data_IF_584897681118
#
_entry.id   IF_584897681118
#
_cell.length_a   1.000
_cell.length_b   1.000
_cell.length_c   1.000
_cell.angle_alpha   90.00
_cell.angle_beta   90.00
_cell.angle_gamma   90.00
#
_symmetry.space_group_name_H-M   'P 1'
#
loop_
_entity.id
_entity.type
_entity.pdbx_description
1 polymer ?
#
# COMPACT_ATOMS: atom_id res chain seq x y z
N UNK A 1 -33.53 0.75 7.54
CA UNK A 1 -33.06 0.70 9.05
C UNK A 1 -31.78 -0.11 8.43
N UNK A 2 -30.38 1.53 9.51
CA UNK A 2 -28.96 0.94 9.27
C UNK A 2 -28.60 0.01 9.85
N UNK A 3 -27.32 -0.45 10.30
CA UNK A 3 -27.00 -1.35 11.17
C UNK A 3 -26.59 -0.96 12.60
N UNK A 4 -26.42 -0.16 12.85
CA UNK A 4 -26.29 1.32 13.92
C UNK A 4 -27.34 1.48 15.02
N UNK A 5 -28.53 0.85 14.12
CA UNK A 5 -29.87 0.92 14.51
C UNK A 5 -30.34 -0.17 15.43
N UNK A 6 -29.88 -1.38 15.07
CA UNK A 6 -30.05 -2.80 15.79
C UNK A 6 -29.25 -2.67 17.18
N UNK A 7 -29.93 -3.41 17.76
CA UNK A 7 -30.22 -3.74 19.35
C UNK A 7 -28.64 -4.39 19.38
N UNK A 8 -28.13 -5.49 18.82
CA UNK A 8 -27.32 -5.80 19.02
C UNK A 8 -26.00 -5.73 17.84
N UNK A 9 -26.20 -4.24 17.71
CA UNK A 9 -24.84 -3.68 16.49
C UNK A 9 -24.00 -3.79 17.57
N UNK A 10 -22.20 -4.25 17.07
CA UNK A 10 -21.62 -4.35 17.07
C UNK A 10 -21.00 -5.66 17.14
N UNK A 11 -22.23 -6.76 17.31
CA UNK A 11 -21.69 -7.81 17.74
C UNK A 11 -22.08 -8.39 16.07
N UNK A 12 -21.15 -8.33 15.67
CA UNK A 12 -20.60 -8.74 13.95
C UNK A 12 -20.59 -10.10 13.68
N UNK A 13 -21.47 -10.59 12.63
CA UNK A 13 -21.21 -12.01 12.69
C UNK A 13 -20.52 -12.53 10.81
N UNK A 14 -20.22 -13.81 11.08
CA UNK A 14 -19.40 -14.24 9.66
C UNK A 14 -19.63 -15.43 9.42
N UNK A 15 -19.44 -15.84 8.21
CA UNK A 15 -19.18 -16.99 8.04
C UNK A 15 -17.97 -17.40 8.15
N UNK A 16 -17.47 -18.49 8.62
CA UNK A 16 -15.87 -18.88 9.08
C UNK A 16 -15.54 -19.82 7.60
N UNK A 17 -17.12 -20.47 7.11
CA UNK A 17 -16.33 -21.52 6.59
C UNK A 17 -15.72 -20.74 4.84
N UNK A 18 -16.84 -19.72 4.82
CA UNK A 18 -16.69 -18.69 3.12
C UNK A 18 -15.52 -18.42 3.38
N UNK A 19 -15.07 -17.84 4.87
CA UNK A 19 -13.55 -17.05 4.62
C UNK A 19 -12.22 -18.08 4.46
N UNK A 20 -12.46 -19.20 5.08
CA UNK A 20 -11.25 -20.46 5.29
C UNK A 20 -10.41 -20.18 3.97
N UNK A 21 -10.91 -20.35 2.51
CA UNK A 21 -10.52 -20.61 1.72
C UNK A 21 -9.16 -18.95 1.11
N UNK A 22 -9.96 -18.05 1.32
CA UNK A 22 -9.43 -16.80 1.10
C UNK A 22 -7.78 -16.45 2.02
N UNK A 23 -8.87 -16.50 3.11
CA UNK A 23 -7.44 -16.20 4.55
C UNK A 23 -6.61 -17.31 5.14
N UNK A 24 -6.77 -18.26 4.08
CA UNK A 24 -5.17 -19.70 4.01
C UNK A 24 -4.58 -18.32 2.85
N UNK A 25 -4.43 -18.37 1.70
CA UNK A 25 -4.43 -17.96 0.98
C UNK A 25 -4.01 -16.17 0.92
N UNK A 26 -4.49 -15.43 1.81
CA UNK A 26 -3.95 -14.28 2.43
C UNK A 26 -2.52 -14.75 3.36
N UNK A 27 -2.46 -15.57 4.01
CA UNK A 27 -1.62 -15.85 4.69
C UNK A 27 -0.53 -16.41 4.23
N UNK A 28 -0.58 -17.27 2.99
CA UNK A 28 0.49 -17.87 2.02
C UNK A 28 0.87 -16.56 1.54
N UNK A 29 0.52 -15.70 1.04
CA UNK A 29 0.88 -14.42 0.10
C UNK A 29 1.86 -13.77 1.47
N UNK A 30 1.58 -13.39 2.49
CA UNK A 30 2.14 -12.36 3.72
C UNK A 30 3.18 -13.18 3.64
N UNK A 31 3.44 -14.28 4.12
CA UNK A 31 4.64 -15.25 4.30
C UNK A 31 5.84 -15.69 2.95
N UNK A 32 5.08 -15.22 1.90
CA UNK A 32 6.31 -15.63 0.60
C UNK A 32 6.42 -13.69 0.51
N UNK A 33 5.85 -13.08 0.80
CA UNK A 33 6.42 -11.57 0.81
C UNK A 33 7.35 -11.44 1.93
N UNK A 34 7.07 -11.86 3.24
CA UNK A 34 8.13 -11.19 4.50
C UNK A 34 8.86 -12.61 4.19
N UNK A 35 8.93 -13.37 3.55
CA UNK A 35 9.92 -14.25 3.17
C UNK A 35 11.27 -13.74 2.55
N UNK A 36 10.60 -12.91 1.20
CA UNK A 36 11.67 -12.71 0.24
C UNK A 36 12.18 -11.34 0.86
N UNK A 37 11.17 -10.06 1.06
CA UNK A 37 12.47 -9.09 2.15
C UNK A 37 12.87 -9.45 3.12
N UNK A 38 12.76 -10.68 3.96
CA UNK A 38 14.04 -11.10 4.38
C UNK A 38 14.99 -10.98 4.20
N UNK A 39 15.94 -11.24 2.62
CA UNK A 39 16.57 -11.46 2.02
C UNK A 39 16.78 -10.21 1.49
N UNK A 40 16.43 -8.58 1.46
CA UNK A 40 16.99 -7.62 1.24
C UNK A 40 17.58 -6.94 2.13
N UNK A 41 18.97 -6.47 1.38
CA UNK A 41 19.16 -5.60 2.52
C UNK A 41 18.67 -4.16 3.34
N UNK A 42 19.04 -4.04 4.60
CA UNK A 42 18.52 -2.66 5.14
C UNK A 42 17.71 -1.49 4.17
N UNK A 43 19.04 -0.86 3.23
CA UNK A 43 18.75 0.37 2.93
C UNK A 43 17.62 -0.13 1.79
N UNK A 44 17.69 -0.82 0.58
CA UNK A 44 16.00 -1.93 -0.06
C UNK A 44 15.31 -2.19 0.77
N UNK A 45 14.89 -2.31 1.59
CA UNK A 45 13.75 -2.73 2.87
C UNK A 45 12.98 -1.37 2.93
N UNK A 46 14.10 -0.21 3.19
CA UNK A 46 13.78 1.26 3.61
C UNK A 46 13.09 2.03 2.80
N UNK A 47 13.94 1.89 1.19
CA UNK A 47 13.20 2.09 0.16
C UNK A 47 11.76 1.59 -0.20
N UNK A 48 11.72 0.27 -0.94
CA UNK A 48 10.61 -0.62 -1.10
C UNK A 48 9.19 -0.01 0.14
N UNK A 49 9.57 0.44 1.20
CA UNK A 49 8.52 0.56 2.37
C UNK A 49 8.26 2.16 1.62
N UNK A 50 9.25 3.06 1.93
CA UNK A 50 8.94 4.26 1.19
C UNK A 50 8.14 4.75 0.43
N UNK A 51 8.40 3.82 -1.05
CA UNK A 51 7.66 3.61 -1.87
C UNK A 51 6.02 3.11 -1.63
N UNK A 52 5.94 2.59 -1.38
CA UNK A 52 4.57 2.19 -1.19
C UNK A 52 3.93 3.05 0.09
N UNK A 53 4.48 3.53 1.04
CA UNK A 53 4.25 4.67 1.64
C UNK A 53 3.62 5.90 0.82
N UNK A 54 4.22 6.00 -0.03
CA UNK A 54 3.82 7.18 -0.90
C UNK A 54 2.99 6.89 -1.76
N UNK A 55 2.62 5.23 -2.50
CA UNK A 55 1.19 5.21 -2.99
C UNK A 55 -0.17 5.43 -1.49
N UNK A 56 0.36 4.24 -0.48
CA UNK A 56 -0.50 4.37 0.06
C UNK A 56 -1.37 5.93 0.96
N UNK A 57 -0.08 7.12 0.98
CA UNK A 57 -0.57 7.58 1.02
C UNK A 57 -1.46 9.02 -0.11
N UNK A 58 -1.15 8.84 -1.13
CA UNK A 58 -1.51 9.13 -2.00
C UNK A 58 -3.01 8.65 -2.69
N UNK A 59 -2.91 7.18 -2.73
CA UNK A 59 -4.43 6.19 -3.25
C UNK A 59 -5.33 6.64 -2.06
N UNK A 60 -4.85 7.13 -0.93
CA UNK A 60 -5.75 6.72 0.26
C UNK A 60 -6.62 8.60 0.37
N UNK A 61 -5.83 9.21 -0.05
CA UNK A 61 -6.39 10.51 -0.30
C UNK A 61 -7.29 11.08 -1.81
N UNK A 62 -7.11 9.86 -2.52
CA UNK A 62 -7.62 9.76 -3.98
C UNK A 62 -8.88 9.28 -3.82
N UNK A 63 -8.89 7.99 -3.00
CA UNK A 63 -9.99 7.75 -2.53
C UNK A 63 -11.37 8.81 -2.18
N UNK A 64 -11.02 9.70 -0.98
CA UNK A 64 -11.56 10.50 -0.32
C UNK A 64 -11.85 12.05 -1.65
N UNK A 65 -11.17 11.51 -3.17
CA UNK A 65 -11.12 13.16 -4.24
C UNK A 65 -9.87 14.09 -3.69
N UNK A 66 -9.06 13.61 -3.23
CA UNK A 66 -8.24 14.90 -2.81
C UNK A 66 -7.07 14.52 -3.60
N UNK A 67 -6.64 15.19 -4.55
CA UNK A 67 -4.96 14.71 -5.31
C UNK A 67 -4.19 15.23 -4.82
N UNK A 68 -3.01 14.17 -4.31
CA UNK A 68 -2.12 14.73 -3.98
C UNK A 68 -0.51 14.57 -5.26
N UNK A 69 0.43 15.71 -4.49
CA UNK A 69 1.62 15.28 -5.64
C UNK A 69 2.32 14.20 -4.67
N UNK A 70 2.70 13.33 -5.97
CA UNK A 70 3.77 12.03 -5.60
C UNK A 70 4.84 12.85 -5.08
N UNK A 71 5.46 13.77 -5.89
CA UNK A 71 7.20 14.52 -5.24
C UNK A 71 6.97 14.42 -3.80
N UNK A 72 6.00 15.15 -4.07
CA UNK A 72 5.87 16.17 -2.41
C UNK A 72 5.55 14.83 -1.70
N UNK A 73 4.81 13.74 -1.71
CA UNK A 73 4.82 12.83 -0.45
C UNK A 73 5.76 12.11 -0.50
N UNK A 74 6.63 11.53 -1.60
CA UNK A 74 7.69 11.14 -1.64
C UNK A 74 9.11 11.74 -0.72
N UNK A 75 8.91 13.08 -1.01
CA UNK A 75 10.28 13.87 -0.37
C UNK A 75 10.07 14.07 1.03
N UNK A 76 8.74 14.68 1.54
CA UNK A 76 8.18 14.33 2.50
C UNK A 76 8.36 12.87 3.76
N UNK A 77 7.95 11.52 3.25
CA UNK A 77 8.66 10.23 3.47
C UNK A 77 9.94 10.28 3.51
N UNK A 78 10.65 10.46 2.86
CA UNK A 78 12.12 10.21 2.12
C UNK A 78 12.96 11.11 3.58
N UNK A 79 12.30 12.34 3.80
CA UNK A 79 13.16 13.32 4.96
C UNK A 79 12.59 12.57 6.18
N UNK A 80 11.43 12.37 6.43
CA UNK A 80 10.62 11.93 7.80
C UNK A 80 12.02 10.41 8.05
N UNK A 81 12.14 9.60 7.31
CA UNK A 81 12.92 8.21 7.23
C UNK A 81 14.20 8.08 7.28
N UNK A 82 14.89 9.29 7.24
CA UNK A 82 16.34 9.79 6.83
C UNK A 82 17.14 9.41 5.58
N UNK A 83 16.37 9.26 4.61
CA UNK A 83 16.72 8.45 3.16
C UNK A 83 17.30 9.42 2.11
N UNK A 84 18.55 9.27 2.23
CA UNK A 84 19.57 9.81 0.83
C UNK A 84 19.14 9.76 -0.43
N UNK A 85 19.75 10.77 -1.15
CA UNK A 85 19.60 10.62 -2.82
C UNK A 85 18.38 10.47 -3.12
N UNK A 86 17.47 10.95 -2.69
CA UNK A 86 15.97 11.51 -3.03
C UNK A 86 15.91 12.96 -3.59
N UNK A 87 15.51 13.09 -4.91
CA UNK A 87 14.93 14.49 -5.03
C UNK A 87 14.57 15.22 -4.15
N UNK A 88 14.43 16.28 -3.54
CA UNK A 88 13.86 17.23 -2.66
C UNK A 88 13.50 18.23 -3.17
N UNK A 89 11.35 17.89 -3.13
CA UNK A 89 10.36 18.96 -3.51
C UNK A 89 9.79 19.48 -1.99
N UNK A 90 9.81 20.25 -1.99
CA UNK A 90 9.13 20.87 -0.61
C UNK A 90 7.73 20.95 -0.68
N UNK A 91 7.47 19.60 0.57
CA UNK A 91 6.00 19.30 0.76
C UNK A 91 4.99 20.53 1.36
N UNK A 92 4.18 20.92 0.92
CA UNK A 92 3.30 21.48 1.59
C UNK A 92 2.89 20.86 3.37
N UNK A 93 2.45 21.86 3.82
CA UNK A 93 2.53 21.34 5.46
C UNK A 93 1.10 20.65 5.54
N UNK A 94 0.07 20.47 4.47
CA UNK A 94 -0.88 19.28 4.44
C UNK A 94 -0.07 18.04 4.54
N UNK A 95 0.44 17.80 2.92
CA UNK A 95 1.45 16.89 3.08
C UNK A 95 1.97 16.07 4.12
N UNK A 96 3.16 16.85 4.80
CA UNK A 96 3.39 16.83 6.02
C UNK A 96 2.70 16.12 7.24
N UNK A 97 1.99 16.71 7.39
CA UNK A 97 1.01 15.84 8.56
C UNK A 97 0.21 15.09 7.80
N UNK A 98 -0.52 14.74 6.58
CA UNK A 98 -0.38 13.23 6.44
C UNK A 98 0.18 12.11 6.37
N UNK A 99 1.53 12.88 6.09
CA UNK A 99 2.69 11.44 5.90
C UNK A 99 3.22 11.42 7.71
N UNK A 100 3.01 12.41 8.22
CA UNK A 100 2.76 12.42 9.85
C UNK A 100 2.21 11.72 10.60
N UNK A 101 0.84 11.00 10.32
CA UNK A 101 -0.13 10.77 10.90
C UNK A 101 0.10 9.04 10.16
N UNK A 102 0.25 8.61 9.33
CA UNK A 102 0.48 7.50 8.43
C UNK A 102 1.54 7.05 9.26
N UNK A 103 2.78 7.63 9.49
CA UNK A 103 3.92 7.35 9.95
C UNK A 103 3.84 6.88 11.19
N UNK A 104 3.14 7.37 11.98
CA UNK A 104 3.40 7.69 13.41
C UNK A 104 2.01 6.63 13.91
N UNK A 105 1.23 6.01 13.13
CA UNK A 105 0.35 4.93 13.41
C UNK A 105 0.85 3.51 12.60
N UNK A 106 1.81 3.27 11.85
CA UNK A 106 2.89 2.03 11.43
C UNK A 106 3.63 1.60 12.59
N UNK A 107 4.64 3.06 13.15
CA UNK A 107 5.67 3.19 13.48
C UNK A 107 5.65 2.83 14.98
N UNK A 108 4.19 2.86 15.61
CA UNK A 108 3.30 3.10 17.15
C UNK A 108 2.79 1.82 17.13
N UNK A 109 2.80 0.90 16.16
CA UNK A 109 1.57 0.01 15.65
C UNK A 109 1.23 -0.54 17.20
N UNK A 110 2.04 -1.20 18.19
CA UNK A 110 1.83 -1.60 19.69
C UNK A 110 1.15 -1.15 20.23
N UNK A 111 1.52 0.33 19.99
CA UNK A 111 0.45 1.22 21.34
C UNK A 111 -0.48 1.32 21.51
N UNK A 112 -1.46 1.60 22.16
CA UNK A 112 -2.95 1.85 22.33
C UNK A 112 -3.63 3.04 21.88
N UNK A 113 -4.72 2.88 21.23
CA UNK A 113 -5.30 3.55 20.50
C UNK A 113 -6.21 4.39 21.45
N UNK A 114 -5.93 5.74 21.68
CA UNK A 114 -7.11 6.57 22.40
C UNK A 114 -7.68 7.41 21.82
N UNK A 115 -8.66 8.29 22.30
CA UNK A 115 -9.42 9.45 21.82
C UNK A 115 -8.81 10.79 21.21
N UNK A 116 -7.74 11.20 21.87
CA UNK A 116 -6.76 11.68 22.05
C UNK A 116 -5.94 11.88 21.05
N UNK A 117 -5.60 10.27 20.74
CA UNK A 117 -4.53 9.91 19.43
C UNK A 117 -5.17 10.01 17.89
N UNK A 118 -6.47 9.67 17.91
CA UNK A 118 -7.63 9.81 16.66
C UNK A 118 -8.00 11.25 16.39
N UNK A 119 -8.29 11.81 17.78
CA UNK A 119 -8.45 13.65 17.48
C UNK A 119 -6.84 14.07 17.17
N UNK A 120 -6.15 13.91 17.57
CA UNK A 120 -5.03 14.87 16.45
C UNK A 120 -4.77 14.20 15.38
N UNK A 121 -4.66 12.70 15.20
CA UNK A 121 -4.65 12.66 14.06
C UNK A 121 -5.84 13.07 12.68
N UNK A 122 -6.81 13.13 13.34
CA UNK A 122 -7.79 14.23 12.41
C UNK A 122 -7.48 15.48 12.66
N UNK A 123 -7.12 16.25 13.22
CA UNK A 123 -6.47 17.68 13.49
C UNK A 123 -5.65 17.77 12.19
N UNK A 124 -4.29 16.89 11.99
CA UNK A 124 -3.36 16.78 11.66
C UNK A 124 -4.00 16.87 9.96
N UNK A 125 -5.34 16.21 9.46
CA UNK A 125 -5.63 16.01 8.26
C UNK A 125 -6.05 17.91 7.70
N UNK A 126 -7.01 18.47 9.00
CA UNK A 126 -7.10 19.87 8.57
C UNK A 126 -6.67 20.86 9.89
N UNK A 127 -5.29 21.56 8.67
CA UNK A 127 -4.44 21.99 9.68
C UNK A 127 -5.05 23.82 9.74
N UNK A 128 -6.06 23.75 8.77
CA UNK A 128 -6.67 25.34 8.59
C UNK A 128 -7.92 25.06 9.06
N UNK A 129 -8.69 24.15 9.44
CA UNK A 129 -9.77 23.84 10.38
C UNK A 129 -10.62 24.39 9.03
N UNK A 130 -10.83 23.49 7.57
CA UNK A 130 -11.37 23.70 6.61
C UNK A 130 -11.42 22.39 5.49
N UNK A 131 -12.60 21.94 5.21
CA UNK A 131 -12.71 20.79 4.60
C UNK A 131 -13.67 20.98 3.07
N UNK A 132 -12.91 21.13 1.48
CA UNK A 132 -14.10 21.61 0.71
C UNK A 132 -14.09 23.07 0.96
N UNK A 133 -13.27 24.30 1.28
CA UNK A 133 -13.98 25.23 1.97
C UNK A 133 -14.81 25.78 2.24
N UNK A 134 -15.18 24.74 3.50
CA UNK A 134 -16.39 24.80 4.48
C UNK A 134 -15.84 24.67 5.70
N UNK A 135 -15.85 25.62 6.96
CA UNK A 135 -15.51 25.44 8.16
C UNK A 135 -15.92 23.58 8.85
N UNK A 136 -15.18 23.17 9.33
CA UNK A 136 -15.05 22.15 10.02
C UNK A 136 -14.76 22.01 11.29
N UNK A 137 -15.48 21.13 12.50
CA UNK A 137 -15.15 20.33 13.76
C UNK A 137 -13.66 19.87 13.63
N UNK A 138 -12.53 20.33 14.32
CA UNK A 138 -11.08 19.75 14.32
C UNK A 138 -10.77 19.17 14.99
N UNK A 139 -10.46 18.17 15.62
CA UNK A 139 -9.34 17.54 17.20
C UNK A 139 -10.63 17.00 17.67
N UNK A 140 -11.91 17.28 17.51
CA UNK A 140 -13.13 16.40 18.66
C UNK A 140 -14.13 15.49 17.24
N UNK A 141 -14.79 15.09 18.64
CA UNK A 141 -15.64 14.31 17.42
C UNK A 141 -16.84 15.68 17.55
N UNK A 142 -17.24 14.93 16.16
CA UNK A 142 -18.78 16.00 15.56
C UNK A 142 -19.43 15.96 16.49
N UNK A 143 -20.08 17.34 16.71
CA UNK A 143 -21.83 17.66 17.50
C UNK A 143 -23.11 17.44 16.43
N UNK A 144 -22.78 17.45 15.31
CA UNK A 144 -24.18 17.26 14.60
C UNK A 144 -24.16 16.28 14.33
N UNK A 145 -25.49 15.64 13.33
CA UNK A 145 -25.97 14.88 12.67
C UNK A 145 -25.35 14.73 10.96
N UNK A 146 -24.41 13.70 10.81
CA UNK A 146 -23.71 13.13 9.74
C UNK A 146 -24.98 12.21 8.56
N UNK A 147 -24.44 12.49 7.24
CA UNK A 147 -25.29 12.36 6.37
C UNK A 147 -24.12 11.72 5.10
N UNK A 148 -23.99 10.66 4.85
CA UNK A 148 -23.00 10.20 3.78
C UNK A 148 -23.99 10.58 2.55
N UNK A 149 -23.51 11.30 1.65
CA UNK A 149 -24.45 11.72 0.36
C UNK A 149 -23.21 11.49 -0.80
N UNK A 150 -24.37 11.65 -2.18
CA UNK A 150 -23.70 11.60 -3.42
C UNK A 150 -24.55 12.28 -4.19
N UNK A 151 -24.39 12.90 -5.34
CA UNK A 151 -24.76 13.68 -6.05
C UNK A 151 -24.78 14.90 -6.55
N UNK A 152 -25.75 16.25 -6.88
CA UNK A 152 -25.30 17.57 -6.66
C UNK A 152 -26.42 17.81 -5.63
N UNK A 153 -25.81 19.48 -5.13
CA UNK A 153 -26.75 20.14 -3.85
C UNK A 153 -28.24 20.10 -4.43
N UNK A 154 -29.17 19.28 -3.53
CA UNK A 154 -30.56 19.28 -4.16
C UNK A 154 -31.18 18.47 -4.38
N UNK A 155 -30.33 17.72 -4.57
CA UNK A 155 -31.09 16.08 -5.13
C UNK A 155 -29.63 15.01 -4.95
N UNK A 156 -29.45 15.39 -4.21
CA UNK A 156 -28.25 14.12 -3.08
C UNK A 156 -29.49 12.84 -2.37
N UNK A 157 -28.55 12.01 -3.02
CA UNK A 157 -28.96 9.97 -2.69
C UNK A 157 -28.23 10.36 -1.46
N UNK A 158 -29.08 10.43 -0.14
CA UNK A 158 -28.44 9.40 1.11
C UNK A 158 -28.21 8.29 1.11
N UNK A 159 -27.17 7.67 1.28
CA UNK A 159 -26.53 6.05 0.98
C UNK A 159 -25.68 5.67 2.40
N UNK A 160 -25.99 6.34 3.59
CA UNK A 160 -25.85 6.42 4.96
C UNK A 160 -26.10 7.39 5.57
N UNK A 161 -26.81 6.99 7.03
CA UNK A 161 -26.73 8.27 7.89
C UNK A 161 -26.16 7.59 9.64
N UNK A 162 -25.14 8.19 9.97
CA UNK A 162 -24.40 7.81 11.06
C UNK A 162 -25.36 7.75 12.37
N UNK A 163 -24.55 7.34 13.05
CA UNK A 163 -25.09 7.45 14.74
C UNK A 163 -25.52 8.90 15.22
N UNK A 164 -26.79 9.77 16.02
CA UNK A 164 -26.34 10.28 16.49
C UNK A 164 -25.44 10.86 17.37
N UNK A 165 -25.10 12.07 17.25
CA UNK A 165 -23.81 12.76 17.96
C UNK A 165 -23.93 12.82 19.41
N UNK A 166 -25.10 12.62 20.16
CA UNK A 166 -25.47 12.07 21.58
C UNK A 166 -24.43 10.60 21.89
N UNK A 167 -24.43 9.95 21.01
CA UNK A 167 -24.33 8.25 20.51
C UNK A 167 -22.59 8.13 20.61
N UNK A 168 -21.80 9.23 19.52
CA UNK A 168 -20.60 9.22 19.44
C UNK A 168 -19.75 8.76 20.33
N UNK A 169 -19.44 9.56 21.75
CA UNK A 169 -18.50 9.16 22.68
C UNK A 169 -18.83 7.72 22.94
N UNK A 170 -19.97 7.45 23.30
CA UNK A 170 -20.43 5.83 23.50
C UNK A 170 -19.69 4.82 23.05
N UNK A 171 -20.22 4.87 21.18
CA UNK A 171 -19.69 4.66 20.48
C UNK A 171 -18.05 4.16 20.49
N UNK A 172 -17.19 5.15 20.04
CA UNK A 172 -16.22 5.16 20.17
C UNK A 172 -15.16 4.68 21.30
N UNK A 173 -15.50 4.75 22.43
CA UNK A 173 -15.46 4.05 24.01
C UNK A 173 -15.33 2.43 23.33
N UNK A 174 -16.52 2.02 22.83
CA UNK A 174 -16.41 0.47 22.70
C UNK A 174 -15.83 0.01 21.59
N UNK A 175 -15.34 0.92 20.70
CA UNK A 175 -14.69 0.64 19.75
C UNK A 175 -13.08 0.47 19.89
N UNK A 176 -12.72 1.50 20.55
CA UNK A 176 -11.31 1.61 20.98
C UNK A 176 -11.14 0.69 21.97
N UNK A 177 -11.62 0.23 22.94
CA UNK A 177 -11.65 -0.58 24.25
C UNK A 177 -11.34 -1.85 23.29
N UNK A 178 -12.27 -2.67 22.26
CA UNK A 178 -12.13 -3.47 21.21
C UNK A 178 -11.22 -3.51 20.76
N UNK A 179 -11.00 -2.50 20.06
CA UNK A 179 -9.30 -2.04 19.23
C UNK A 179 -8.16 -2.01 19.79
N UNK A 180 -7.34 -2.29 21.00
CA UNK A 180 -7.01 -2.72 21.99
C UNK A 180 -7.21 -3.85 22.85
N UNK A 181 -7.92 -4.75 22.72
CA UNK A 181 -8.28 -6.04 23.39
C UNK A 181 -7.45 -6.97 22.42
N UNK A 182 -6.77 -7.73 23.15
CA UNK A 182 -5.97 -9.06 22.58
C UNK A 182 -7.11 -10.40 22.16
N UNK A 183 -8.77 -10.14 21.73
CA UNK A 183 -8.99 -10.93 21.31
C UNK A 183 -8.27 -12.02 19.85
N UNK A 184 -8.88 -13.20 20.07
CA UNK A 184 -8.03 -14.42 19.31
C UNK A 184 -9.09 -14.58 18.05
N UNK A 185 -9.02 -13.06 17.35
CA UNK A 185 -9.64 -13.43 16.12
C UNK A 185 -8.47 -13.10 14.84
N UNK A 186 -8.83 -13.82 14.01
CA UNK A 186 -7.76 -13.93 12.40
C UNK A 186 -7.65 -12.14 12.33
N UNK A 187 -6.43 -12.53 11.94
CA UNK A 187 -5.75 -10.71 11.81
C UNK A 187 -6.56 -9.75 10.45
N UNK A 188 -6.22 -10.20 9.64
CA UNK A 188 -7.40 -9.83 8.34
C UNK A 188 -8.78 -9.63 8.55
N UNK A 189 -9.28 -10.99 9.31
CA UNK A 189 -11.38 -9.91 10.03
C UNK A 189 -11.11 -8.91 10.71
N UNK A 190 -10.04 -9.06 11.47
CA UNK A 190 -9.89 -7.99 13.42
C UNK A 190 -9.70 -6.55 11.75
N UNK A 191 -8.86 -6.82 11.12
CA UNK A 191 -8.48 -5.38 10.08
C UNK A 191 -10.02 -4.87 9.59
N UNK A 192 -10.31 -5.97 8.89
CA UNK A 192 -11.37 -5.51 8.05
C UNK A 192 -13.33 -5.33 9.21
N UNK A 193 -12.65 -5.62 10.22
CA UNK A 193 -13.95 -4.93 11.17
C UNK A 193 -13.85 -3.40 11.48
N UNK A 194 -12.43 -3.54 11.75
CA UNK A 194 -11.90 -1.74 12.38
C UNK A 194 -12.33 -1.21 11.33
N UNK A 195 -12.09 -1.11 10.07
CA UNK A 195 -12.20 -0.51 9.35
C UNK A 195 -13.76 0.23 8.40
N UNK A 196 -14.23 -1.40 8.68
CA UNK A 196 -15.60 -1.15 8.78
C UNK A 196 -16.36 -0.58 10.08
N UNK A 197 -16.14 -0.92 11.11
CA UNK A 197 -16.63 -0.37 12.39
C UNK A 197 -16.33 1.30 12.54
N UNK A 198 -15.58 1.85 12.53
CA UNK A 198 -14.65 3.10 12.50
C UNK A 198 -15.61 4.12 11.49
N UNK A 199 -15.90 3.47 10.08
CA UNK A 199 -16.21 4.13 9.13
C UNK A 199 -17.87 4.45 9.40
N UNK A 200 -18.33 3.41 9.92
CA UNK A 200 -20.11 3.28 10.14
C UNK A 200 -20.16 3.69 11.58
N UNK A 201 -19.42 4.38 12.56
CA UNK A 201 -19.53 5.34 13.55
C UNK A 201 -19.41 6.40 12.74
N UNK A 202 -18.60 6.83 11.95
CA UNK A 202 -18.32 8.31 11.20
C UNK A 202 -18.60 9.48 12.57
N UNK A 203 -17.17 9.17 13.24
CA UNK A 203 -16.93 10.12 14.25
C UNK A 203 -17.09 11.50 14.49
N UNK A 204 -16.49 11.94 13.15
CA UNK A 204 -15.73 13.04 12.51
C UNK A 204 -16.91 13.93 11.60
N UNK A 205 -16.83 15.12 11.70
CA UNK A 205 -17.09 15.68 10.23
C UNK A 205 -16.19 15.35 9.01
N UNK A 206 -15.44 15.20 8.94
CA UNK A 206 -14.81 14.91 7.70
C UNK A 206 -13.01 14.13 8.74
N UNK A 207 -12.50 13.05 7.36
CA UNK A 207 -11.76 12.18 7.37
C UNK A 207 -11.75 10.80 7.88
N UNK A 208 -12.88 10.51 7.95
CA UNK A 208 -13.16 9.33 8.75
C UNK A 208 -12.75 8.09 7.47
N UNK A 209 -12.73 7.93 6.24
CA UNK A 209 -12.49 7.03 5.69
C UNK A 209 -10.69 6.85 5.80
N UNK A 210 -9.99 7.73 5.71
CA UNK A 210 -8.52 7.94 5.56
C UNK A 210 -8.02 7.15 7.25
N UNK A 211 -8.49 7.76 8.57
CA UNK A 211 -8.64 7.28 9.19
C UNK A 211 -8.82 5.40 9.37
N UNK A 212 -10.05 5.74 9.11
CA UNK A 212 -10.50 4.14 9.02
C UNK A 212 -9.34 2.84 8.03
N UNK A 213 -9.22 3.55 7.45
CA UNK A 213 -7.84 2.88 6.51
C UNK A 213 -6.59 2.43 6.98
N UNK A 214 -6.06 3.80 7.92
CA UNK A 214 -4.99 3.86 8.81
C UNK A 214 -5.07 2.86 9.94
N UNK A 215 -6.30 3.00 10.51
CA UNK A 215 -6.56 1.53 11.56
C UNK A 215 -6.38 0.15 11.44
N UNK A 216 -7.19 0.16 9.88
CA UNK A 216 -6.94 -1.17 9.19
C UNK A 216 -5.18 -1.40 9.32
N UNK A 217 -4.70 -0.50 8.76
CA UNK A 217 -3.23 -0.90 8.60
C UNK A 217 -2.26 -1.32 9.58
N UNK A 218 -2.72 -0.26 10.95
CA UNK A 218 -2.33 -0.40 12.17
C UNK A 218 -2.80 -1.95 12.73
N UNK A 219 -3.51 -2.07 12.42
CA UNK A 219 -3.98 -3.84 12.73
C UNK A 219 -2.97 -4.54 12.03
N UNK A 220 -2.86 -4.71 10.80
CA UNK A 220 -2.39 -5.76 10.03
C UNK A 220 -0.75 -5.46 10.64
N UNK A 221 -0.12 -4.29 11.13
CA UNK A 221 1.12 -4.08 11.50
C UNK A 221 1.77 -4.26 12.94
N UNK A 222 0.32 -4.69 13.52
CA UNK A 222 0.50 -5.09 14.55
C UNK A 222 0.13 -6.92 14.56
N UNK A 223 -0.31 -7.01 13.33
CA UNK A 223 -0.76 -8.67 13.32
C UNK A 223 1.62 -9.76 13.28
N UNK A 224 1.45 -8.66 11.95
CA UNK A 224 3.05 -8.70 11.59
C UNK A 224 4.28 -8.32 12.09
N UNK A 225 4.04 -7.59 13.16
CA UNK A 225 5.17 -6.94 14.31
C UNK A 225 5.93 -6.54 13.87
N UNK A 226 5.76 -5.75 12.88
CA UNK A 226 6.69 -4.61 11.68
C UNK A 226 6.46 -3.05 11.99
N UNK A 227 6.90 -2.62 12.06
CA UNK A 227 7.10 -1.02 11.69
C UNK A 227 6.71 -0.94 9.95
N UNK A 228 7.43 -1.76 8.92
CA UNK A 228 6.84 -2.04 7.76
C UNK A 228 5.99 -2.69 7.11
N UNK A 229 4.88 -1.37 6.70
CA UNK A 229 3.96 -2.50 5.86
C UNK A 229 4.41 -2.36 3.99
N UNK A 230 4.23 -3.28 3.44
CA UNK A 230 4.55 -3.54 2.31
C UNK A 230 3.92 -3.67 0.93
N UNK A 231 2.74 -3.80 1.14
CA UNK A 231 1.40 -3.73 0.54
C UNK A 231 0.47 -2.52 0.69
N UNK A 232 -0.29 -2.36 -0.01
CA UNK A 232 -0.90 -0.99 -0.31
C UNK A 232 -2.09 -1.51 -0.58
N UNK A 233 -2.98 -1.33 0.66
CA UNK A 233 -4.82 -1.76 0.12
C UNK A 233 -5.62 -0.63 -0.55
N UNK A 234 -4.94 0.60 -0.01
CA UNK A 234 -5.66 2.05 -1.21
C UNK A 234 -5.20 1.85 -1.89
N UNK A 235 -4.74 1.16 -2.62
CA UNK A 235 -4.00 0.96 -4.69
C UNK A 235 -5.53 0.02 -4.71
N UNK A 236 -5.47 -0.93 -4.23
CA UNK A 236 -6.27 -1.25 -5.01
C UNK A 236 -7.93 -1.16 -4.75
N UNK A 237 -8.01 -0.18 -3.76
CA UNK A 237 -9.55 0.18 -2.98
C UNK A 237 -9.62 1.41 -4.31
N UNK A 238 -9.20 2.06 -4.47
CA UNK A 238 -8.96 3.14 -5.60
C UNK A 238 -9.25 2.40 -7.27
N UNK A 239 -8.60 1.61 -7.55
CA UNK A 239 -9.01 0.75 -8.26
C UNK A 239 -10.06 0.35 -9.00
N UNK A 240 -11.22 0.17 -7.77
CA UNK A 240 -12.32 -0.42 -7.37
C UNK A 240 -13.37 0.41 -7.01
N UNK A 241 -12.95 1.79 -6.88
CA UNK A 241 -13.95 2.50 -6.10
C UNK A 241 -15.30 2.55 -5.58
N UNK A 242 -16.09 2.22 -6.57
CA UNK A 242 -17.36 2.18 -6.71
C UNK A 242 -17.89 1.03 -5.81
N UNK A 243 -17.06 -0.34 -6.09
CA UNK A 243 -17.54 -1.39 -5.71
C UNK A 243 -16.88 -1.13 -4.04
N UNK A 244 -16.02 -0.53 -3.07
CA UNK A 244 -15.85 -0.26 -2.12
C UNK A 244 -16.98 0.48 -1.50
N UNK A 245 -17.70 1.25 -2.40
CA UNK A 245 -18.57 1.82 -1.40
C UNK A 245 -19.92 1.18 -1.84
N UNK A 246 -20.01 0.83 -2.94
CA UNK A 246 -21.61 -0.54 -2.91
C UNK A 246 -21.34 -1.40 -1.67
N UNK A 247 -20.42 -2.13 -1.38
CA UNK A 247 -20.52 -3.08 -0.53
C UNK A 247 -20.33 -2.50 1.14
N UNK A 248 -19.66 -1.44 1.28
CA UNK A 248 -19.46 -0.47 1.86
C UNK A 248 -21.50 -0.37 2.62
N UNK A 249 -22.44 0.30 1.60
CA UNK A 249 -23.60 0.90 1.77
C UNK A 249 -24.40 -0.30 2.19
N UNK A 250 -24.15 -1.39 1.15
CA UNK A 250 -24.90 -2.72 1.47
C UNK A 250 -24.56 -3.41 3.11
N UNK A 251 -23.88 -3.62 3.62
CA UNK A 251 -23.22 -3.53 4.50
C UNK A 251 -23.64 -2.90 5.91
N UNK A 252 -23.93 -1.32 5.40
CA UNK A 252 -24.40 -0.53 6.88
C UNK A 252 -25.68 -1.05 6.79
N UNK A 253 -26.46 -1.45 5.51
CA UNK A 253 -27.90 -1.74 5.84
C UNK A 253 -28.25 -2.79 5.97
N UNK A 254 -27.31 -3.65 6.26
CA UNK A 254 -27.54 -5.62 6.58
C UNK A 254 -27.88 -5.63 8.17
N UNK A 255 -27.93 -7.17 8.31
CA UNK A 255 -28.68 -7.23 9.75
C UNK A 255 -27.37 -8.12 10.54
N UNK A 256 -26.16 -7.35 10.42
CA UNK A 256 -25.24 -7.98 10.96
C UNK A 256 -23.88 -9.20 11.13
N UNK A 257 -24.42 -9.14 10.05
CA UNK A 257 -24.04 -10.75 8.79
C UNK A 257 -22.81 -9.88 8.43
N UNK A 258 -21.30 -9.46 8.19
CA UNK A 258 -20.20 -8.65 7.41
C UNK A 258 -19.45 -9.78 6.95
N UNK A 259 -19.99 -10.78 6.48
CA UNK A 259 -19.50 -11.77 5.51
C UNK A 259 -18.51 -11.73 4.13
N UNK A 260 -20.05 -10.66 3.49
CA UNK A 260 -19.21 -9.84 2.42
C UNK A 260 -18.18 -8.93 2.56
N UNK A 261 -18.59 -7.99 3.48
CA UNK A 261 -17.55 -7.16 3.37
C UNK A 261 -16.29 -8.02 4.17
N UNK A 262 -16.11 -8.76 4.59
CA UNK A 262 -14.40 -9.14 4.72
C UNK A 262 -14.09 -10.48 3.74
N UNK A 263 -15.10 -10.74 3.10
CA UNK A 263 -14.68 -11.04 1.40
C UNK A 263 -13.89 -10.16 0.86
N UNK A 264 -14.14 -9.41 0.36
CA UNK A 264 -13.87 -8.19 -0.39
C UNK A 264 -12.96 -7.57 0.18
N UNK A 265 -12.76 -7.28 1.71
CA UNK A 265 -11.59 -6.92 2.30
C UNK A 265 -10.18 -7.94 2.02
N UNK A 266 -10.77 -8.98 2.37
CA UNK A 266 -9.77 -10.22 2.25
C UNK A 266 -8.87 -10.53 1.24
N UNK A 267 -10.02 -9.71 -0.02
CA UNK A 267 -9.63 -10.28 -1.42
C UNK A 267 -8.58 -9.13 -2.20
N UNK A 268 -9.20 -7.84 -1.40
CA UNK A 268 -8.38 -7.09 -2.12
C UNK A 268 -7.12 -7.06 -1.44
N UNK A 269 -6.89 -7.58 0.10
CA UNK A 269 -5.56 -7.63 0.91
C UNK A 269 -4.67 -8.74 -0.18
N UNK A 270 -5.26 -10.04 -0.44
CA UNK A 270 -4.79 -10.64 -1.30
C UNK A 270 -4.24 -9.94 -2.94
N UNK A 271 -4.57 -9.26 -3.75
CA UNK A 271 -4.40 -8.37 -4.71
C UNK A 271 -3.21 -7.34 -4.36
N UNK A 272 -3.34 -6.70 -3.11
CA UNK A 272 -1.98 -6.02 -2.80
C UNK A 272 -1.05 -6.41 -2.22
N UNK A 273 -1.48 -7.72 -2.15
CA UNK A 273 0.08 -8.84 -1.65
C UNK A 273 0.65 -9.42 -3.26
N UNK A 274 -0.05 -9.77 -4.01
CA UNK A 274 0.31 -9.60 -5.52
C UNK A 274 1.21 -8.47 -6.12
N UNK A 275 0.17 -7.34 -6.18
CA UNK A 275 1.05 -6.11 -6.62
C UNK A 275 2.75 -5.67 -5.76
N UNK A 276 2.53 -5.97 -4.38
CA UNK A 276 3.94 -6.26 -3.28
C UNK A 276 4.61 -7.23 -3.79
N UNK A 277 3.80 -8.31 -4.08
CA UNK A 277 5.32 -9.76 -4.53
C UNK A 277 6.15 -9.06 -5.62
N UNK A 278 5.49 -8.66 -6.48
CA UNK A 278 5.67 -8.21 -8.23
C UNK A 278 6.97 -6.99 -8.09
N UNK A 279 6.54 -5.83 -7.13
CA UNK A 279 7.51 -5.16 -6.89
C UNK A 279 9.14 -5.18 -6.06
N UNK A 280 8.40 -6.51 -5.10
CA UNK A 280 9.72 -7.10 -4.43
C UNK A 280 10.66 -7.70 -5.25
N UNK A 281 9.63 -8.81 -5.71
CA UNK A 281 10.85 -9.50 -7.01
C UNK A 281 11.53 -8.76 -8.07
N UNK A 282 10.90 -7.71 -8.60
CA UNK A 282 11.31 -6.87 -9.85
C UNK A 282 12.93 -6.23 -9.06
N UNK A 283 12.50 -5.48 -7.88
CA UNK A 283 13.48 -5.01 -6.71
C UNK A 283 14.99 -6.18 -6.75
N UNK A 284 14.74 -7.76 -6.45
CA UNK A 284 15.55 -8.77 -5.93
C UNK A 284 16.12 -9.17 -7.14
N UNK A 285 14.87 -9.08 -8.41
CA UNK A 285 15.26 -9.55 -9.99
C UNK A 285 17.08 -8.50 -10.19
N UNK A 286 16.87 -7.09 -10.06
CA UNK A 286 17.75 -6.18 -10.16
C UNK A 286 19.11 -6.30 -9.48
N UNK A 287 18.67 -6.52 -8.23
CA UNK A 287 20.03 -6.71 -7.08
C UNK A 287 20.83 -7.78 -7.58
N UNK A 288 20.34 -9.10 -8.46
CA UNK A 288 21.23 -10.57 -8.34
C UNK A 288 21.55 -10.07 -9.97
N UNK A 289 20.93 -9.28 -10.48
CA UNK A 289 21.55 -9.23 -12.05
C UNK A 289 22.90 -8.22 -11.53
N UNK A 290 22.87 -7.53 -11.11
CA UNK A 290 23.85 -6.49 -10.84
C UNK A 290 24.91 -7.26 -9.52
N UNK A 291 24.43 -8.13 -9.07
CA UNK A 291 25.70 -8.89 -8.31
C UNK A 291 26.55 -9.63 -9.06
N UNK A 292 25.73 -10.37 -10.04
CA UNK A 292 26.50 -11.50 -11.20
C UNK A 292 26.96 -10.83 -12.23
N UNK A 293 26.60 -9.43 -12.30
CA UNK A 293 27.30 -8.43 -13.09
C UNK A 293 28.14 -7.80 -13.27
N UNK A 294 28.88 -7.75 -11.52
CA UNK A 294 29.87 -6.95 -10.77
C UNK A 294 31.07 -7.16 -10.99
N UNK A 295 31.36 -8.66 -11.73
CA UNK A 295 33.28 -9.06 -12.31
C UNK A 295 32.83 -8.26 -13.81
N UNK A 296 31.64 -8.07 -14.30
CA UNK A 296 31.75 -7.24 -16.01
C UNK A 296 32.00 -5.95 -15.97
N UNK A 297 33.17 -5.61 -16.97
CA UNK A 297 32.80 -4.21 -17.16
C UNK A 297 32.11 -3.75 -17.83
N UNK A 298 31.62 -2.73 -16.99
CA UNK A 298 30.40 -2.62 -18.36
C UNK A 298 30.47 -0.92 -18.32
N UNK A 299 30.26 0.17 -19.68
CA UNK A 299 30.10 1.59 -19.36
C UNK A 299 28.92 1.91 -18.77
N UNK A 300 29.09 3.84 -18.53
CA UNK A 300 28.09 4.15 -17.70
C UNK A 300 26.51 4.33 -18.12
N UNK A 301 26.77 4.39 -20.01
CA UNK A 301 25.55 4.20 -20.32
C UNK A 301 25.03 2.71 -20.64
N UNK A 302 26.06 1.83 -20.93
CA UNK A 302 25.12 0.19 -20.58
C UNK A 302 24.29 -0.11 -19.38
N UNK A 303 25.34 0.42 -18.27
CA UNK A 303 24.94 0.55 -16.55
C UNK A 303 23.10 1.24 -16.72
N UNK A 304 23.47 2.74 -17.36
CA UNK A 304 22.08 2.89 -17.38
C UNK A 304 20.68 2.94 -18.28
N UNK A 305 21.35 2.13 -19.28
CA UNK A 305 20.54 1.24 -20.51
C UNK A 305 20.11 0.18 -19.71
N UNK A 306 20.91 -0.49 -19.10
CA UNK A 306 20.27 -2.28 -18.36
C UNK A 306 19.63 -1.50 -16.89
N UNK A 307 19.26 -0.28 -16.55
CA UNK A 307 19.00 -0.35 -15.39
C UNK A 307 17.90 0.38 -15.71
N UNK A 308 17.13 1.08 -16.61
CA UNK A 308 15.91 1.56 -17.41
C UNK A 308 15.41 0.19 -17.69
N UNK A 309 15.70 -0.84 -18.59
CA UNK A 309 14.70 -1.80 -18.48
C UNK A 309 14.65 -2.66 -17.79
N UNK A 310 15.93 -3.15 -16.78
CA UNK A 310 15.47 -3.65 -15.32
C UNK A 310 14.28 -2.60 -14.19
N UNK A 311 14.14 -1.40 -14.99
CA UNK A 311 12.94 -0.82 -13.55
C UNK A 311 11.65 -1.12 -14.53
N UNK A 312 11.68 -1.65 -15.83
CA UNK A 312 10.05 -2.55 -16.33
C UNK A 312 9.97 -1.05 -17.67
N UNK A 313 10.94 -0.79 -17.85
CA UNK A 313 10.46 0.05 -19.36
C UNK A 313 10.15 -0.86 -20.33
N UNK A 314 8.40 -0.84 -20.88
CA UNK A 314 7.97 -1.45 -21.61
C UNK A 314 8.87 -2.08 -22.69
N UNK A 315 9.22 -1.38 -23.59
CA UNK A 315 9.95 -1.21 -25.04
C UNK A 315 10.91 -2.32 -25.19
N UNK A 316 10.83 -2.97 -26.23
CA UNK A 316 12.08 -4.12 -26.91
C UNK A 316 13.17 -3.47 -26.46
N UNK A 317 14.30 -4.21 -26.68
CA UNK A 317 15.61 -3.77 -26.71
C UNK A 317 16.25 -3.74 -27.69
N UNK A 318 16.39 -2.69 -28.91
CA UNK A 318 16.82 -2.73 -29.82
C UNK A 318 17.96 -1.80 -30.11
N UNK A 319 18.55 -2.12 -31.53
CA UNK A 319 19.12 -0.81 -31.40
C UNK A 319 18.48 0.49 -31.83
N UNK A 320 17.54 0.81 -32.35
CA UNK A 320 16.60 1.83 -32.62
C UNK A 320 16.22 2.15 -30.92
N UNK A 321 15.93 1.42 -30.54
CA UNK A 321 15.56 1.97 -29.10
C UNK A 321 16.14 2.41 -28.05
N UNK A 322 17.76 1.66 -28.52
CA UNK A 322 18.44 2.01 -27.22
C UNK A 322 19.16 3.22 -27.78
N UNK A 323 19.57 3.10 -28.85
CA UNK A 323 20.17 5.15 -29.79
C UNK A 323 19.04 5.87 -28.95
N UNK A 324 17.46 6.03 -29.16
CA UNK A 324 16.99 7.08 -28.65
C UNK A 324 17.26 7.08 -27.42
N UNK A 325 16.83 6.06 -26.54
CA UNK A 325 17.42 6.97 -24.84
C UNK A 325 18.14 7.00 -24.49
N UNK A 326 19.63 6.18 -25.78
CA UNK A 326 20.85 6.75 -24.70
C UNK A 326 21.18 7.74 -25.18
N UNK A 327 20.46 8.77 -26.51
CA UNK A 327 20.74 9.68 -27.17
C UNK A 327 22.21 9.46 -27.72
N UNK A 328 22.16 8.42 -28.67
CA UNK A 328 23.37 7.97 -28.77
C UNK A 328 23.52 7.68 -30.49
N UNK A 329 24.97 7.44 -31.51
CA UNK A 329 24.24 7.52 -32.80
C UNK A 329 23.38 5.88 -32.90
N UNK A 330 23.35 5.24 -33.88
CA UNK A 330 22.47 3.55 -34.32
C UNK A 330 23.76 3.02 -33.97
N UNK A 331 25.52 3.41 -34.47
CA UNK A 331 26.32 2.36 -34.68
C UNK A 331 27.09 2.62 -33.37
N UNK A 332 26.81 3.69 -32.73
CA UNK A 332 27.23 3.07 -30.81
C UNK A 332 26.19 2.51 -30.34
N UNK A 333 24.75 2.24 -30.27
CA UNK A 333 23.77 1.45 -29.82
C UNK A 333 24.36 -0.25 -30.41
N UNK A 334 24.59 -0.07 -31.70
CA UNK A 334 25.23 -1.42 -32.44
C UNK A 334 26.31 -2.40 -31.35
N UNK A 335 27.11 -1.52 -31.51
CA UNK A 335 28.57 -1.74 -30.60
C UNK A 335 28.35 -2.00 -29.21
N UNK A 336 27.39 -0.85 -28.08
CA UNK A 336 26.97 -1.28 -27.16
C UNK A 336 26.43 -2.66 -26.40
N UNK A 337 25.26 -2.88 -27.52
CA UNK A 337 24.69 -4.33 -27.44
C UNK A 337 25.26 -5.21 -28.06
N UNK A 338 26.29 -5.70 -28.93
CA UNK A 338 27.21 -6.51 -29.15
C UNK A 338 27.86 -6.73 -28.13
N UNK A 339 28.55 -6.16 -27.43
CA UNK A 339 29.30 -6.25 -26.36
C UNK A 339 28.88 -6.55 -25.14
N UNK A 340 27.56 -6.51 -24.85
CA UNK A 340 26.80 -6.83 -23.61
C UNK A 340 26.34 -8.50 -24.15
N UNK A 341 25.82 -8.90 -25.81
CA UNK A 341 25.93 -10.40 -25.64
C UNK A 341 27.15 -10.96 -25.81
N UNK A 342 28.38 -10.43 -26.36
CA UNK A 342 29.26 -11.01 -25.97
C UNK A 342 29.67 -11.48 -24.09
N UNK A 343 29.18 -10.26 -23.69
CA UNK A 343 29.28 -10.69 -22.00
C UNK A 343 28.45 -11.43 -21.36
N UNK A 344 27.93 -12.08 -22.30
CA UNK A 344 26.31 -12.83 -22.00
C UNK A 344 25.25 -12.26 -21.25
N UNK A 345 25.30 -10.75 -21.18
CA UNK A 345 24.12 -10.23 -20.82
C UNK A 345 23.02 -10.17 -21.17
N UNK A 346 23.03 -9.56 -22.40
CA UNK A 346 21.84 -9.59 -23.33
C UNK A 346 22.02 -10.93 -24.22
N UNK A 347 20.50 -11.40 -24.49
CA UNK A 347 20.47 -12.94 -25.85
C UNK A 347 19.59 -11.98 -26.67
N UNK A 348 19.96 -12.00 -28.11
CA UNK A 348 19.12 -11.98 -29.15
C UNK A 348 17.48 -12.91 -28.82
N UNK A 349 16.54 -12.72 -29.13
CA UNK A 349 15.27 -13.26 -28.86
C UNK A 349 15.44 -13.87 -30.21
N UNK A 350 15.61 -13.62 -31.14
CA UNK A 350 14.99 -14.46 -32.28
C UNK A 350 16.49 -14.49 -33.38
N UNK A 351 17.83 -15.52 -33.22
CA UNK A 351 18.63 -15.46 -33.57
C UNK A 351 18.83 -15.28 -34.75
N UNK A 352 19.59 -14.27 -36.19
CA UNK A 352 19.57 -14.19 -36.85
C UNK A 352 18.53 -13.32 -37.88
N UNK A 353 17.28 -13.08 -37.48
CA UNK A 353 16.44 -12.00 -37.41
C UNK A 353 16.72 -10.65 -37.97
N UNK A 354 16.21 -10.34 -39.39
CA UNK A 354 16.75 -9.15 -39.87
C UNK A 354 16.14 -7.53 -39.13
N UNK A 355 15.67 -8.00 -38.28
CA UNK A 355 15.71 -6.66 -36.99
C UNK A 355 15.63 -7.27 -35.59
N UNK A 356 16.96 -7.17 -35.36
CA UNK A 356 16.83 -8.31 -34.34
C UNK A 356 16.39 -7.45 -32.56
N UNK A 357 15.72 -7.92 -32.22
CA UNK A 357 15.25 -7.62 -30.37
C UNK A 357 15.99 -8.98 -29.55
N UNK A 358 16.53 -7.82 -28.49
CA UNK A 358 17.37 -8.63 -27.29
C UNK A 358 16.74 -8.24 -25.81
N UNK A 359 17.01 -9.32 -25.08
CA UNK A 359 16.38 -9.78 -23.60
C UNK A 359 17.58 -9.89 -22.94
N UNK A 360 17.32 -9.39 -21.69
CA UNK A 360 18.26 -9.57 -20.31
C UNK A 360 18.35 -10.66 -20.35
N UNK A 361 19.80 -11.66 -20.08
CA UNK A 361 20.02 -12.96 -19.80
C UNK A 361 19.51 -12.76 -17.87
N UNK A 362 18.45 -13.49 -17.75
CA UNK A 362 17.95 -13.28 -16.71
C UNK A 362 17.21 -15.40 -16.19
N UNK A 363 17.73 -15.50 -15.64
CA UNK A 363 17.39 -17.07 -14.92
C UNK A 363 16.65 -16.85 -13.52
N UNK A 364 15.42 -16.85 -13.39
CA UNK A 364 14.81 -17.02 -12.38
C UNK A 364 14.74 -18.21 -11.17
N UNK A 365 15.34 -19.32 -11.84
CA UNK A 365 16.06 -20.40 -11.16
C UNK A 365 16.90 -20.12 -10.35
N UNK A 366 17.82 -19.23 -10.70
CA UNK A 366 19.02 -18.77 -10.19
C UNK A 366 18.88 -18.49 -8.70
N UNK A 367 17.13 -17.56 -8.63
CA UNK A 367 16.84 -17.32 -7.09
C UNK A 367 16.29 -18.34 -6.41
N UNK A 368 15.94 -19.32 -6.77
CA UNK A 368 15.55 -20.77 -6.09
C UNK A 368 16.60 -21.21 -5.51
N UNK A 369 17.74 -21.19 -6.32
CA UNK A 369 18.76 -21.87 -5.38
C UNK A 369 19.83 -21.12 -5.00
N UNK A 370 19.61 -19.68 -4.72
CA UNK A 370 20.16 -18.98 -3.91
C UNK A 370 19.51 -18.57 -2.47
N UNK A 371 18.34 -19.11 -2.62
CA UNK A 371 17.43 -18.80 -1.39
C UNK A 371 17.95 -20.54 -0.48
N UNK A 372 17.80 -21.87 -1.03
CA UNK A 372 18.74 -22.87 -0.55
C UNK A 372 19.87 -22.76 0.18
N UNK A 373 20.91 -22.06 -0.78
CA UNK A 373 22.06 -21.92 -0.41
C UNK A 373 22.05 -21.28 1.17
N UNK A 374 21.52 -19.94 0.88
CA UNK A 374 21.46 -19.18 2.48
C UNK A 374 20.71 -19.64 3.51
N UNK A 375 19.81 -20.16 3.15
CA UNK A 375 18.89 -21.40 4.17
C UNK A 375 19.81 -22.47 4.70
N UNK A 376 20.98 -22.76 3.97
CA UNK A 376 21.96 -23.93 4.65
C UNK A 376 23.08 -23.23 5.07
N UNK A 377 23.40 -21.80 5.07
CA UNK A 377 24.51 -21.37 5.43
C UNK A 377 24.09 -20.89 7.09
N UNK A 378 23.00 -20.70 7.06
CA UNK A 378 22.29 -20.35 8.78
C UNK A 378 22.03 -21.12 9.44
N UNK A 379 21.50 -22.79 8.82
CA UNK A 379 21.92 -23.54 9.52
C UNK A 379 23.03 -24.78 9.80
N UNK A 380 24.32 -23.86 9.12
CA UNK A 380 25.37 -24.49 9.69
C UNK A 380 26.29 -23.63 10.35
N UNK A 381 25.76 -22.37 10.82
CA UNK A 381 26.54 -21.09 11.59
C UNK A 381 26.16 -20.80 12.48
N UNK A 382 25.11 -22.09 13.35
CA UNK A 382 25.35 -21.99 14.87
C UNK A 382 25.94 -23.11 15.57
#
# INVERSE_FOLDING_TARGET
MYIHERDDWTAFRWNASELTAILEEVNRKQGVLYGRLASLGFDSKLKAMAENLTYDVVYSSEIEGIRLNVDEVRSSIARKLNIKNIKQTAPSHYIDSVVAVMLDAISHYDRLLTKEKLCAWQAAFFPTGFSEGSPIEVGQYRTKEEHIVSGMFGREKIHYIAPSPERVDKEMARFIDWFNSQEKVNSVIRSAIAQFWFVSIHPFEDGNGRLARILSDMLLARADKSEFIFYNISSQINKDKSHYYDILERTQRGDGDITEWILWYANTLSLALDEAESIVSAVLNKSFFWQKASSVPLSQRQTDMLNLFLDGYEAKITSKTWASLAKCSKDTAIRDIRDLVEKEILREDIPGAKRPSYSIIYDPEDITVFFSEISIERQNGL
#
